data_IF_431549328392
#
_entry.id   IF_431549328392
#
_cell.length_a   1.000
_cell.length_b   1.000
_cell.length_c   1.000
_cell.angle_alpha   90.00
_cell.angle_beta   90.00
_cell.angle_gamma   90.00
#
_symmetry.space_group_name_H-M   'P 1'
#
loop_
_entity.id
_entity.type
_entity.pdbx_description
1 polymer ?
#
# COMPACT_ATOMS: atom_id res chain seq x y z
N UNK A 1 18.45 15.13 -5.84
CA UNK A 1 18.40 13.41 -4.73
C UNK A 1 16.91 13.46 -4.70
N UNK A 2 16.63 12.11 -4.68
CA UNK A 2 15.08 12.04 -4.67
C UNK A 2 15.27 11.70 -3.09
N UNK A 3 14.82 12.71 -2.34
CA UNK A 3 14.83 12.48 -0.43
C UNK A 3 13.26 11.66 -0.16
N UNK A 4 12.07 11.84 -0.61
CA UNK A 4 10.77 11.26 -0.41
C UNK A 4 10.14 10.40 -1.99
N UNK A 5 9.23 9.48 -1.92
CA UNK A 5 8.93 8.65 -2.26
C UNK A 5 7.38 7.90 -2.11
N UNK A 6 6.24 8.73 -2.68
CA UNK A 6 5.25 7.98 -2.81
C UNK A 6 4.87 6.41 -3.61
N UNK A 7 4.29 5.59 -3.39
CA UNK A 7 3.89 4.62 -4.23
C UNK A 7 2.67 3.66 -3.80
N UNK A 8 1.55 3.90 -4.98
CA UNK A 8 0.60 3.79 -5.28
C UNK A 8 0.28 1.90 -5.57
N UNK A 9 -0.61 1.23 -4.46
CA UNK A 9 -0.33 0.21 -4.54
C UNK A 9 -2.17 0.08 -3.92
N UNK A 10 -3.01 0.38 -4.90
CA UNK A 10 -4.53 0.30 -4.86
C UNK A 10 -5.31 -1.55 -4.47
N UNK A 11 -4.23 -1.88 -5.06
CA UNK A 11 -5.13 -3.58 -5.59
C UNK A 11 -4.93 -4.26 -4.90
N UNK A 12 -3.49 -3.77 -3.85
CA UNK A 12 -3.20 -5.17 -3.10
C UNK A 12 -2.19 -4.53 -1.84
N UNK A 13 -1.99 -5.00 -0.89
CA UNK A 13 -1.37 -4.19 -0.18
C UNK A 13 0.33 -5.00 0.22
N UNK A 14 1.57 -4.49 0.13
CA UNK A 14 2.96 -5.08 -0.41
C UNK A 14 3.17 -5.76 1.63
N UNK A 15 2.02 -5.68 2.79
CA UNK A 15 1.81 -6.21 3.95
C UNK A 15 1.72 -7.45 3.91
N UNK A 16 0.66 -7.93 2.54
CA UNK A 16 0.01 -9.24 2.63
C UNK A 16 1.09 -10.34 2.40
N UNK A 17 1.08 -11.69 2.96
CA UNK A 17 1.97 -12.80 2.71
C UNK A 17 1.86 -13.32 1.49
N UNK A 18 3.04 -13.25 1.02
CA UNK A 18 3.17 -13.74 -0.14
C UNK A 18 2.10 -15.25 -0.84
N UNK A 19 1.62 -14.97 -1.60
CA UNK A 19 1.02 -16.79 -2.00
C UNK A 19 -0.43 -16.79 -1.17
N UNK A 20 -0.72 -15.72 -0.57
CA UNK A 20 -2.05 -15.73 0.05
C UNK A 20 -3.02 -14.78 -1.10
N UNK A 21 -4.39 -15.44 -1.68
CA UNK A 21 -4.78 -14.25 -2.37
C UNK A 21 -4.44 -13.87 -3.73
N UNK A 22 -4.77 -12.31 -3.98
CA UNK A 22 -4.17 -11.70 -4.81
C UNK A 22 -2.59 -11.24 -4.72
N UNK A 23 -1.49 -11.79 -3.17
CA UNK A 23 -0.37 -11.31 -3.26
C UNK A 23 0.29 -12.72 -4.28
N UNK A 24 0.90 -11.24 -4.74
CA UNK A 24 1.95 -12.25 -6.17
C UNK A 24 3.31 -11.38 -6.20
N UNK A 25 4.15 -11.38 -6.83
CA UNK A 25 5.43 -10.73 -7.24
C UNK A 25 5.38 -9.26 -6.68
N UNK A 26 4.68 -8.66 -7.17
CA UNK A 26 4.19 -7.00 -7.33
C UNK A 26 4.43 -6.53 -5.72
N UNK A 27 3.70 -7.60 -4.56
CA UNK A 27 3.70 -7.19 -3.64
C UNK A 27 5.11 -7.06 -2.87
N UNK A 28 5.90 -8.46 -3.47
CA UNK A 28 7.20 -8.78 -2.63
C UNK A 28 8.36 -7.83 -3.56
N UNK A 29 8.01 -7.65 -4.40
CA UNK A 29 8.67 -6.11 -5.37
C UNK A 29 8.83 -5.05 -4.92
N UNK A 30 7.44 -4.68 -4.70
CA UNK A 30 7.25 -2.98 -3.76
C UNK A 30 7.84 -3.22 -2.53
N UNK A 31 7.31 -4.04 -1.86
CA UNK A 31 8.00 -4.62 -0.06
C UNK A 31 9.71 -4.69 -0.39
N UNK A 32 10.13 -5.02 -0.79
CA UNK A 32 11.95 -4.60 -0.88
C UNK A 32 12.18 -3.82 -1.28
N UNK A 33 11.32 -3.39 -2.60
CA UNK A 33 11.94 -2.02 -3.02
C UNK A 33 11.99 -0.52 -2.27
N UNK A 34 11.13 -0.58 -1.29
CA UNK A 34 10.27 0.46 -0.35
C UNK A 34 11.78 0.70 0.73
N UNK A 35 12.08 -0.94 1.71
CA UNK A 35 12.63 -1.39 2.40
C UNK A 35 14.48 -0.66 1.97
N UNK A 36 14.64 -0.99 0.41
CA UNK A 36 15.94 -0.70 -0.30
C UNK A 36 16.36 0.97 -0.22
N UNK A 37 15.05 1.20 -0.51
CA UNK A 37 15.03 3.09 -0.24
C UNK A 37 15.26 3.56 0.68
N UNK A 38 14.53 2.96 1.55
CA UNK A 38 14.46 3.48 3.34
C UNK A 38 16.04 3.30 4.18
N UNK A 39 16.95 2.17 3.49
CA UNK A 39 17.93 2.29 4.29
C UNK A 39 18.74 2.92 3.11
N UNK A 40 18.31 3.30 2.29
CA UNK A 40 19.22 4.62 1.62
C UNK A 40 19.20 5.63 1.98
N UNK A 41 18.16 6.60 2.81
CA UNK A 41 17.63 7.69 3.59
C UNK A 41 16.44 8.03 2.91
N UNK A 42 15.75 7.31 1.99
CA UNK A 42 14.48 7.82 0.87
C UNK A 42 13.46 7.71 1.73
N UNK A 43 12.48 8.96 2.37
CA UNK A 43 11.15 8.25 3.11
C UNK A 43 10.42 7.41 1.83
N UNK A 44 9.75 6.86 2.21
CA UNK A 44 8.85 5.86 1.78
C UNK A 44 7.30 5.82 2.21
N UNK A 45 6.81 5.78 1.45
CA UNK A 45 4.71 5.80 1.74
C UNK A 45 4.48 5.03 0.63
N UNK A 46 4.11 3.78 1.23
CA UNK A 46 2.75 3.17 0.19
C UNK A 46 1.88 3.32 0.52
N UNK A 47 0.61 3.83 -0.52
CA UNK A 47 -0.76 3.77 -0.08
C UNK A 47 -1.51 2.91 -0.62
N UNK A 48 -2.47 2.32 0.19
CA UNK A 48 -3.16 0.68 0.09
C UNK A 48 -4.24 0.92 0.16
N UNK A 49 -5.58 0.39 0.01
CA UNK A 49 -6.68 0.50 0.18
C UNK A 49 -6.97 -0.60 1.29
N UNK A 50 -7.69 -0.40 1.91
CA UNK A 50 -8.14 -0.57 3.11
C UNK A 50 -8.99 -2.12 3.09
N UNK A 51 -8.76 -3.04 3.54
CA UNK A 51 -9.30 -4.41 2.98
C UNK A 51 -10.15 -5.25 4.14
N UNK A 52 -9.97 -4.49 5.40
CA UNK A 52 -10.70 -5.26 6.86
C UNK A 52 -10.66 -3.96 7.62
N UNK A 53 -11.53 -3.70 8.31
CA UNK A 53 -11.86 -2.76 9.41
C UNK A 53 -10.63 -2.69 10.64
N UNK A 54 -10.20 -3.97 10.98
CA UNK A 54 -9.44 -4.30 12.18
C UNK A 54 -7.84 -3.80 11.76
N UNK A 55 -7.33 -3.73 10.85
CA UNK A 55 -6.11 -3.56 9.81
C UNK A 55 -6.19 -1.24 10.50
N UNK A 56 -4.74 -1.79 11.49
CA UNK A 56 -4.08 0.20 11.53
C UNK A 56 -4.43 0.66 9.89
N UNK A 57 -4.63 2.10 10.44
CA UNK A 57 -4.67 3.16 9.33
C UNK A 57 -3.21 3.41 8.84
N UNK A 58 -2.24 3.27 9.39
CA UNK A 58 -0.66 3.35 8.76
C UNK A 58 -0.22 1.99 9.89
N UNK A 59 0.93 1.39 9.05
CA UNK A 59 1.94 0.61 9.57
C UNK A 59 3.46 1.08 9.05
N UNK A 60 3.86 1.44 10.23
CA UNK A 60 5.91 1.51 10.19
C UNK A 60 6.37 -0.01 10.02
N UNK A 61 6.89 0.03 8.97
CA UNK A 61 7.63 -1.18 8.61
C UNK A 61 8.68 -1.59 9.03
N UNK A 62 10.12 -0.20 8.70
CA UNK A 62 11.07 0.66 9.26
C UNK A 62 11.20 1.53 9.40
N UNK A 63 12.32 2.19 9.84
CA UNK A 63 12.32 3.65 9.79
C UNK A 63 12.43 4.31 8.52
N UNK A 64 11.52 5.28 8.11
CA UNK A 64 11.70 5.63 6.84
C UNK A 64 10.82 5.17 5.77
N UNK A 65 10.07 3.97 5.83
CA UNK A 65 9.06 2.95 5.57
C UNK A 65 7.88 3.07 6.42
N UNK A 66 6.80 3.42 5.59
CA UNK A 66 5.63 3.33 5.90
C UNK A 66 4.15 2.94 5.18
N UNK A 67 3.52 2.03 5.51
CA UNK A 67 2.21 1.85 4.65
C UNK A 67 0.81 2.34 5.07
N UNK A 68 -0.01 3.18 4.49
CA UNK A 68 -0.84 3.92 5.07
C UNK A 68 -2.30 3.09 4.06
N UNK A 69 -3.16 2.83 5.04
CA UNK A 69 -4.00 2.20 4.72
C UNK A 69 -5.45 3.27 4.00
N UNK A 70 -5.97 3.38 2.82
CA UNK A 70 -7.05 4.35 3.04
C UNK A 70 -8.34 3.62 2.53
N UNK A 71 -9.36 3.93 3.12
CA UNK A 71 -10.44 4.19 3.05
C UNK A 71 -11.28 4.63 1.78
N UNK A 72 -11.75 3.60 0.87
CA UNK A 72 -12.19 4.08 -0.20
C UNK A 72 -12.99 2.84 -0.71
N UNK A 73 -14.10 3.43 -0.31
CA UNK A 73 -15.12 1.39 -0.90
C UNK A 73 -15.31 0.63 0.46
N UNK A 74 -15.85 -0.55 0.04
CA UNK A 74 -15.85 -1.43 1.45
C UNK A 74 -14.67 -1.64 1.70
N UNK A 75 -14.53 -1.91 3.26
CA UNK A 75 -13.21 -2.39 3.90
C UNK A 75 -13.06 -3.95 3.88
N UNK A 76 -13.36 -4.91 2.69
CA UNK A 76 -13.40 -5.95 2.22
C UNK A 76 -12.25 -5.89 1.23
N UNK A 77 -11.87 -7.65 0.92
CA UNK A 77 -11.46 -7.80 -0.97
C UNK A 77 -11.80 -7.28 -1.73
N UNK A 78 -11.78 -6.70 -2.54
CA UNK A 78 -12.23 -6.91 -3.82
C UNK A 78 -10.89 -7.34 -5.18
N UNK A 79 -12.03 -8.14 -6.51
CA UNK A 79 -11.03 -7.87 -7.37
C UNK A 79 -10.92 -6.60 -8.09
N UNK A 80 -10.07 -6.33 -9.34
CA UNK A 80 -9.46 -5.02 -9.51
C UNK A 80 -10.83 -5.16 -10.63
N UNK A 81 -11.79 -5.39 -11.15
CA UNK A 81 -12.52 -4.74 -11.59
C UNK A 81 -13.90 -4.08 -10.93
N UNK A 82 -13.89 -4.51 -9.37
CA UNK A 82 -14.86 -4.10 -8.47
C UNK A 82 -14.14 -2.77 -7.97
N UNK A 83 -12.74 -2.81 -7.90
CA UNK A 83 -12.05 -1.13 -7.50
C UNK A 83 -12.27 0.20 -8.20
N UNK A 84 -12.54 -0.10 -9.61
CA UNK A 84 -12.78 1.02 -10.55
C UNK A 84 -13.42 1.96 -10.09
N UNK A 85 -14.18 1.75 -9.37
CA UNK A 85 -15.43 3.12 -8.97
C UNK A 85 -14.96 3.82 -7.92
N UNK A 86 -14.35 3.04 -6.57
CA UNK A 86 -13.51 3.45 -5.61
C UNK A 86 -12.04 4.39 -6.11
N UNK A 87 -11.99 4.73 -7.28
CA UNK A 87 -10.74 4.82 -7.36
C UNK A 87 -10.34 6.33 -7.71
N UNK A 88 -11.59 7.53 -7.40
CA UNK A 88 -11.66 8.70 -7.06
C UNK A 88 -11.69 8.86 -5.58
N UNK A 89 -12.29 8.25 -5.01
CA UNK A 89 -12.10 7.98 -3.10
C UNK A 89 -10.92 8.00 -3.27
N UNK A 90 -9.97 6.66 -3.46
CA UNK A 90 -8.87 6.35 -3.13
C UNK A 90 -7.91 7.41 -3.38
N UNK A 91 -8.09 8.30 -4.53
CA UNK A 91 -7.05 9.40 -4.59
C UNK A 91 -7.28 10.32 -3.87
N UNK A 92 -8.71 10.38 -3.54
CA UNK A 92 -8.71 11.82 -2.47
C UNK A 92 -8.07 11.71 -1.30
N UNK A 93 -8.08 10.28 -0.76
CA UNK A 93 -7.81 9.92 0.62
C UNK A 93 -5.70 9.56 0.62
N UNK A 94 -5.57 10.11 -0.58
CA UNK A 94 -3.64 10.18 -0.48
C UNK A 94 -3.15 11.36 -0.23
N UNK A 95 -2.51 11.66 1.13
CA UNK A 95 -2.06 13.03 1.26
C UNK A 95 -0.59 12.59 1.53
#
# INVERSE_FOLDING_TARGET
MISDVAYIAMHTSPLIQPGTGNAGGMNVYLDRLSRTMAERGVRVTVFTRRTDIDMPSETDVLPGYRVVQIEAGPSERLTIGEMQPFASEFADGVE
#
